data_IF_842753889885
#
_entry.id   IF_842753889885
#
_cell.length_a   1.000
_cell.length_b   1.000
_cell.length_c   1.000
_cell.angle_alpha   90.00
_cell.angle_beta   90.00
_cell.angle_gamma   90.00
#
_symmetry.space_group_name_H-M   'P 1'
#
loop_
_entity.id
_entity.type
_entity.pdbx_description
1 polymer ?
#
# COMPACT_ATOMS: atom_id res chain seq x y z
N UNK A 1 -7.53 34.87 38.33
CA UNK A 1 -8.07 33.36 38.58
C UNK A 1 -7.87 33.14 36.84
N UNK A 2 -6.63 32.86 36.28
CA UNK A 2 -6.57 32.41 35.25
C UNK A 2 -5.10 31.85 34.57
N UNK A 3 -4.59 31.12 35.54
CA UNK A 3 -3.00 31.21 35.76
C UNK A 3 -2.98 28.93 35.69
N UNK A 4 -4.48 28.24 35.40
CA UNK A 4 -4.33 27.11 35.45
C UNK A 4 -4.58 26.39 34.17
N UNK A 5 -4.98 26.77 33.01
CA UNK A 5 -5.95 26.14 32.08
C UNK A 5 -4.38 26.41 31.09
N UNK A 6 -3.72 27.38 30.70
CA UNK A 6 -2.76 27.64 29.61
C UNK A 6 -1.36 26.24 30.43
N UNK A 7 -1.44 25.97 31.13
CA UNK A 7 -0.33 24.68 31.55
C UNK A 7 -0.85 23.28 31.41
N UNK A 8 -1.90 23.15 30.98
CA UNK A 8 -2.40 21.64 30.69
C UNK A 8 -2.62 21.44 29.18
N UNK A 9 -2.71 22.88 28.47
CA UNK A 9 -2.93 22.78 27.15
C UNK A 9 -1.75 22.33 26.84
N UNK A 10 0.05 23.35 27.70
CA UNK A 10 1.28 23.57 27.37
C UNK A 10 1.67 22.17 27.43
N UNK A 11 1.21 21.22 28.51
CA UNK A 11 1.67 20.04 29.21
C UNK A 11 1.28 18.99 27.92
N UNK A 12 0.40 19.15 27.43
CA UNK A 12 -0.05 17.68 26.03
C UNK A 12 0.84 18.49 25.23
N UNK A 13 0.54 19.70 24.98
CA UNK A 13 1.77 19.95 23.45
C UNK A 13 3.30 19.50 23.51
N UNK A 14 3.53 19.60 24.73
CA UNK A 14 5.40 19.76 24.74
C UNK A 14 5.14 17.98 25.03
N UNK A 15 4.30 16.92 25.44
CA UNK A 15 4.35 15.69 25.36
C UNK A 15 4.06 15.39 24.21
N UNK A 16 3.10 15.82 23.53
CA UNK A 16 2.66 15.56 21.90
C UNK A 16 4.31 15.86 21.32
N UNK A 17 4.78 16.98 21.69
CA UNK A 17 6.27 17.15 20.58
C UNK A 17 7.26 15.80 21.18
N UNK A 18 7.49 15.87 22.68
CA UNK A 18 8.15 14.76 23.12
C UNK A 18 7.98 13.32 22.55
N UNK A 19 6.54 12.57 22.18
CA UNK A 19 5.83 11.61 21.79
C UNK A 19 6.60 11.33 20.71
N UNK A 20 6.19 12.82 19.69
CA UNK A 20 6.47 13.18 18.31
C UNK A 20 8.40 12.51 18.15
N UNK A 21 9.13 13.47 19.08
CA UNK A 21 10.38 13.06 19.02
C UNK A 21 10.41 11.74 18.74
N UNK A 22 10.25 11.20 20.11
CA UNK A 22 10.73 9.54 19.98
C UNK A 22 10.05 8.20 19.21
N UNK A 23 8.64 8.88 18.57
CA UNK A 23 8.29 8.19 17.22
C UNK A 23 9.24 8.76 16.47
N UNK A 24 10.10 9.82 15.60
CA UNK A 24 10.46 10.14 14.96
C UNK A 24 11.77 8.96 14.67
N UNK A 25 12.59 9.13 15.85
CA UNK A 25 13.57 8.41 16.19
C UNK A 25 13.37 6.87 15.79
N UNK A 26 12.36 6.60 16.25
CA UNK A 26 11.89 5.56 16.05
C UNK A 26 11.91 4.63 14.49
N UNK A 27 10.89 5.86 14.40
CA UNK A 27 10.52 5.95 12.79
C UNK A 27 12.20 5.89 11.63
N UNK A 28 13.24 6.99 11.90
CA UNK A 28 14.52 6.96 11.28
C UNK A 28 14.79 5.46 11.14
N UNK A 29 15.22 5.18 12.27
CA UNK A 29 15.78 3.39 12.37
C UNK A 29 15.19 2.85 11.87
N UNK A 30 13.62 2.23 11.84
CA UNK A 30 12.66 1.41 10.55
C UNK A 30 13.02 2.18 9.52
N UNK A 31 12.85 3.00 9.36
CA UNK A 31 13.08 3.81 7.54
C UNK A 31 14.20 3.01 6.90
N UNK A 32 15.28 3.17 7.90
CA UNK A 32 16.61 2.91 7.49
C UNK A 32 16.89 1.69 7.23
N UNK A 33 16.56 0.63 7.96
CA UNK A 33 15.93 -0.61 7.77
C UNK A 33 15.43 -1.30 6.57
N UNK A 34 14.48 -0.52 6.19
CA UNK A 34 13.18 -0.85 5.43
C UNK A 34 14.09 -0.32 3.66
N UNK A 35 14.68 0.67 3.90
CA UNK A 35 15.06 1.34 2.84
C UNK A 35 16.04 -0.04 2.04
N UNK A 36 16.73 -0.74 3.22
CA UNK A 36 17.66 -1.89 2.95
C UNK A 36 16.36 -2.95 2.31
N UNK A 37 15.45 -3.23 2.76
CA UNK A 37 14.53 -4.27 2.16
C UNK A 37 13.99 -3.70 0.73
N UNK A 38 13.57 -2.41 0.56
CA UNK A 38 12.95 -1.74 -0.22
C UNK A 38 13.87 -2.46 -1.68
N UNK A 39 15.42 -2.13 -1.55
CA UNK A 39 16.17 -2.19 -2.77
C UNK A 39 15.94 -3.80 -3.55
N UNK A 40 15.95 -4.52 -2.33
CA UNK A 40 15.12 -6.19 -2.71
C UNK A 40 13.97 -6.14 -3.53
N UNK A 41 12.65 -5.14 -3.04
CA UNK A 41 11.21 -5.28 -3.74
C UNK A 41 11.36 -4.78 -5.19
N UNK A 42 12.63 -3.81 -5.51
CA UNK A 42 12.75 -2.75 -6.56
C UNK A 42 13.32 -4.30 -7.51
N UNK A 43 14.35 -5.05 -7.52
CA UNK A 43 14.87 -5.79 -8.18
C UNK A 43 14.46 -7.01 -8.63
N UNK A 44 13.68 -6.89 -7.52
CA UNK A 44 12.00 -8.57 -7.68
C UNK A 44 11.27 -8.11 -8.53
N UNK A 45 10.85 -6.75 -8.82
CA UNK A 45 9.32 -6.53 -9.57
C UNK A 45 10.52 -6.12 -10.87
N UNK A 46 11.62 -5.52 -11.00
CA UNK A 46 12.16 -5.24 -12.19
C UNK A 46 12.04 -7.13 -12.97
N UNK A 47 12.63 -7.81 -12.14
CA UNK A 47 12.80 -9.38 -12.76
C UNK A 47 11.81 -9.93 -12.89
N UNK A 48 10.75 -9.40 -12.59
CA UNK A 48 9.30 -10.02 -12.28
C UNK A 48 8.82 -9.10 -14.13
N UNK A 49 8.99 -8.05 -14.16
CA UNK A 49 9.14 -7.03 -15.37
C UNK A 49 9.77 -8.06 -16.96
N UNK A 50 11.37 -8.17 -16.66
CA UNK A 50 12.30 -8.87 -17.27
C UNK A 50 11.70 -10.23 -17.86
N UNK A 51 10.98 -11.14 -16.62
CA UNK A 51 10.00 -12.29 -16.96
C UNK A 51 9.37 -12.24 -18.10
N UNK A 52 8.07 -11.43 -17.73
CA UNK A 52 7.29 -10.66 -18.11
C UNK A 52 7.63 -10.28 -20.26
N UNK A 53 8.48 -9.34 -19.93
CA UNK A 53 9.02 -9.10 -21.30
C UNK A 53 9.60 -9.53 -22.24
N UNK A 54 10.16 -10.82 -21.61
CA UNK A 54 11.51 -12.03 -22.71
C UNK A 54 10.28 -12.63 -23.23
N UNK A 55 10.61 -13.08 -24.50
CA UNK A 55 9.61 -13.42 -25.90
C UNK A 55 10.08 -14.83 -25.66
N UNK A 56 10.47 -15.81 -24.88
CA UNK A 56 11.59 -16.56 -24.68
C UNK A 56 10.54 -18.03 -23.69
N UNK A 57 8.79 -17.85 -24.24
CA UNK A 57 8.03 -18.82 -23.68
C UNK A 57 7.18 -18.94 -22.75
N UNK A 58 7.68 -17.43 -21.55
CA UNK A 58 6.51 -17.25 -20.45
C UNK A 58 5.60 -16.65 -20.97
N UNK A 59 5.46 -15.79 -21.83
CA UNK A 59 4.45 -15.11 -22.61
C UNK A 59 3.41 -15.90 -23.09
N UNK A 60 3.68 -16.95 -24.03
CA UNK A 60 3.09 -17.77 -24.52
C UNK A 60 2.23 -18.70 -23.74
N UNK A 61 2.66 -19.13 -22.22
CA UNK A 61 2.20 -20.28 -21.33
C UNK A 61 1.41 -19.17 -20.62
N UNK A 62 1.71 -18.07 -20.61
CA UNK A 62 0.59 -17.04 -19.91
C UNK A 62 -0.64 -16.46 -21.16
N UNK A 63 -0.37 -16.68 -21.98
CA UNK A 63 -1.22 -15.94 -22.65
C UNK A 63 -2.57 -17.03 -23.55
N UNK A 64 -1.74 -18.38 -23.37
CA UNK A 64 -2.67 -19.72 -23.25
C UNK A 64 -3.84 -19.75 -22.01
N UNK A 65 -3.74 -19.29 -21.40
CA UNK A 65 -4.85 -18.66 -20.57
C UNK A 65 -5.48 -17.18 -20.27
N UNK A 66 -6.50 -16.97 -20.53
CA UNK A 66 -6.98 -14.95 -20.55
C UNK A 66 -6.62 -14.63 -18.95
N UNK A 67 -7.11 -15.47 -18.20
CA UNK A 67 -7.33 -15.55 -16.85
C UNK A 67 -5.90 -15.05 -16.12
N UNK A 68 -4.74 -15.80 -16.42
CA UNK A 68 -3.74 -16.30 -15.92
C UNK A 68 -2.94 -14.63 -16.29
N UNK A 69 -3.19 -14.33 -18.18
CA UNK A 69 -2.58 -12.85 -17.82
C UNK A 69 -2.89 -12.07 -17.46
N UNK A 70 -4.49 -11.84 -17.35
CA UNK A 70 -4.67 -10.64 -16.65
C UNK A 70 -4.17 -10.89 -15.16
N UNK A 71 -4.19 -11.74 -14.51
CA UNK A 71 -4.18 -12.02 -13.15
C UNK A 71 -2.74 -11.46 -13.16
N UNK A 72 -1.60 -11.57 -13.74
CA UNK A 72 0.11 -11.69 -13.86
C UNK A 72 0.08 -10.23 -13.97
N UNK A 73 -1.15 -9.23 -14.86
CA UNK A 73 -0.49 -8.02 -14.74
C UNK A 73 -1.51 -6.93 -13.57
N UNK A 74 -2.33 -7.43 -12.95
CA UNK A 74 -2.99 -6.87 -12.12
C UNK A 74 -1.95 -7.00 -11.01
N UNK A 75 -1.51 -8.34 -10.78
CA UNK A 75 -0.02 -8.49 -9.14
C UNK A 75 0.63 -7.67 -9.71
N UNK A 76 1.28 -7.76 -11.12
CA UNK A 76 2.39 -6.86 -11.19
C UNK A 76 2.01 -5.39 -10.83
N UNK A 77 1.24 -5.07 -11.73
CA UNK A 77 0.60 -3.54 -11.62
C UNK A 77 0.16 -3.14 -10.07
N UNK A 78 -0.08 -3.78 -9.18
CA UNK A 78 -0.31 -3.37 -7.95
C UNK A 78 0.97 -3.65 -7.34
N UNK A 79 1.48 -4.53 -7.33
CA UNK A 79 3.34 -4.91 -6.69
C UNK A 79 3.79 -3.50 -7.25
N UNK A 80 3.86 -3.17 -8.28
CA UNK A 80 4.84 -1.57 -8.78
C UNK A 80 4.27 -0.69 -8.13
N UNK A 81 2.90 -0.39 -7.27
CA UNK A 81 2.27 0.88 -7.28
C UNK A 81 2.64 0.78 -5.59
N UNK A 82 2.38 -0.64 -4.90
CA UNK A 82 2.31 -0.99 -3.29
C UNK A 82 4.23 -0.22 -3.16
N UNK A 83 4.88 -0.55 -4.21
CA UNK A 83 6.42 -0.69 -4.10
C UNK A 83 6.46 1.03 -4.15
N UNK A 84 6.08 1.70 -5.15
CA UNK A 84 6.12 3.10 -4.98
C UNK A 84 5.42 3.87 -4.22
N UNK A 85 4.51 3.17 -3.28
CA UNK A 85 3.64 3.92 -1.92
C UNK A 85 4.82 3.81 -0.94
N UNK A 86 5.76 2.58 -0.52
CA UNK A 86 6.39 2.41 -0.04
C UNK A 86 7.71 4.05 0.06
N UNK A 87 8.54 3.73 -1.25
CA UNK A 87 9.24 4.52 -1.56
C UNK A 87 8.84 6.20 -1.09
N UNK A 88 7.67 6.74 -1.54
CA UNK A 88 6.66 7.90 -1.45
C UNK A 88 6.52 7.77 0.20
N UNK A 89 6.73 6.70 1.10
CA UNK A 89 6.48 7.10 2.49
C UNK A 89 7.98 7.15 3.08
N UNK A 90 8.92 6.42 2.37
CA UNK A 90 10.32 6.89 3.27
C UNK A 90 10.82 8.44 2.84
N UNK A 91 10.82 9.10 1.27
CA UNK A 91 10.77 10.25 0.49
C UNK A 91 10.07 11.12 2.19
N UNK A 92 8.62 10.77 2.45
CA UNK A 92 7.71 11.95 3.44
C UNK A 92 7.96 12.16 4.65
N UNK A 93 8.57 11.07 5.01
CA UNK A 93 9.56 10.90 6.63
C UNK A 93 10.69 11.50 6.55
N UNK A 94 11.78 11.53 5.32
CA UNK A 94 12.56 12.50 4.76
C UNK A 94 12.40 13.89 5.21
N UNK A 95 11.35 14.18 4.24
CA UNK A 95 11.06 15.46 4.42
C UNK A 95 9.85 16.01 5.48
N UNK A 96 10.52 16.55 6.23
CA UNK A 96 9.75 17.03 7.29
C UNK A 96 8.25 17.88 6.92
N UNK A 97 7.85 18.12 6.20
CA UNK A 97 6.88 18.83 5.32
C UNK A 97 5.38 17.72 5.77
N UNK A 98 5.01 18.71 6.14
CA UNK A 98 3.36 18.02 6.83
C UNK A 98 2.75 18.00 5.67
N UNK A 99 2.06 18.69 4.51
CA UNK A 99 2.00 19.05 3.27
C UNK A 99 2.07 17.42 2.58
N UNK A 100 3.30 16.81 2.99
CA UNK A 100 4.13 15.39 2.10
C UNK A 100 2.91 14.17 3.29
N UNK A 101 3.09 14.41 4.02
CA UNK A 101 2.21 13.72 5.35
C UNK A 101 1.42 13.51 4.80
N UNK A 102 0.55 14.47 5.03
CA UNK A 102 -0.92 14.71 4.71
C UNK A 102 -1.51 13.55 3.82
N UNK A 103 -1.16 14.04 2.17
CA UNK A 103 -1.07 13.56 1.59
C UNK A 103 -0.54 12.15 1.58
N UNK A 104 0.13 11.63 1.76
CA UNK A 104 0.38 10.00 1.80
C UNK A 104 -0.88 9.05 2.86
N UNK A 105 -1.57 10.29 3.72
CA UNK A 105 -2.50 9.53 4.69
C UNK A 105 -3.53 9.48 3.81
N UNK A 106 -3.98 10.07 3.02
CA UNK A 106 -5.23 10.51 2.02
C UNK A 106 -4.84 9.51 1.38
N UNK A 107 -3.97 9.29 0.91
CA UNK A 107 -3.80 8.44 -0.70
C UNK A 107 -3.84 6.89 0.05
N UNK A 108 -3.51 6.25 0.95
CA UNK A 108 -3.38 5.12 2.17
C UNK A 108 -5.17 5.13 2.12
N UNK A 109 -5.58 5.91 2.41
CA UNK A 109 -7.20 6.32 2.71
C UNK A 109 -7.97 5.79 1.55
N UNK A 110 -7.48 6.61 0.31
CA UNK A 110 -8.19 6.17 -0.60
C UNK A 110 -7.64 4.56 -1.12
N UNK A 111 -7.14 4.10 -1.04
CA UNK A 111 -6.54 2.64 -1.51
C UNK A 111 -7.45 2.04 -0.77
N UNK A 112 -7.64 2.11 0.60
CA UNK A 112 -8.17 1.69 1.75
C UNK A 112 -9.97 1.56 1.31
N UNK A 113 -10.95 2.73 1.08
CA UNK A 113 -12.03 2.55 0.41
C UNK A 113 -11.95 2.08 -0.86
N UNK A 114 -11.27 2.05 -1.95
CA UNK A 114 -11.13 1.30 -3.03
C UNK A 114 -11.34 -0.34 -2.77
N UNK A 115 -10.12 -0.67 -2.13
CA UNK A 115 -10.53 -2.20 -1.31
C UNK A 115 -11.67 -2.19 -0.77
N UNK A 116 -11.94 -1.92 -0.37
CA UNK A 116 -13.21 -2.15 0.92
C UNK A 116 -13.98 -2.26 -0.45
N UNK A 117 -14.05 -1.47 -1.63
CA UNK A 117 -15.53 -1.39 -2.09
C UNK A 117 -15.36 -2.55 -3.32
N UNK A 118 -14.24 -2.90 -3.99
CA UNK A 118 -13.79 -4.23 -4.10
C UNK A 118 -14.44 -5.51 -3.58
N UNK A 119 -13.60 -5.80 -2.37
CA UNK A 119 -14.53 -6.64 -0.93
C UNK A 119 -15.57 -6.65 -1.27
N UNK A 120 -16.30 -5.38 -1.59
CA UNK A 120 -18.18 -5.83 -1.42
C UNK A 120 -18.77 -6.50 -2.53
N UNK A 121 -18.08 -5.52 -3.22
CA UNK A 121 -18.29 -6.10 -4.78
C UNK A 121 -18.21 -7.42 -5.22
N UNK A 122 -17.21 -7.91 -4.48
CA UNK A 122 -16.74 -9.28 -4.47
C UNK A 122 -17.49 -10.50 -3.94
N UNK A 123 -17.88 -9.41 -2.70
CA UNK A 123 -18.76 -10.57 -1.88
C UNK A 123 -19.95 -10.63 -2.32
N UNK A 124 -20.86 -9.64 -2.99
CA UNK A 124 -22.16 -9.42 -3.62
C UNK A 124 -21.68 -10.35 -4.93
N UNK A 125 -20.36 -10.22 -5.72
CA UNK A 125 -20.84 -11.05 -6.65
C UNK A 125 -20.54 -12.53 -6.77
N UNK A 126 -19.93 -13.46 -5.15
CA UNK A 126 -20.14 -14.25 -5.13
C UNK A 126 -21.31 -14.71 -5.00
N UNK A 127 -22.14 -14.42 -3.95
CA UNK A 127 -23.60 -14.48 -3.80
C UNK A 127 -24.19 -14.50 -5.20
N UNK A 128 -24.43 -14.41 -5.63
CA UNK A 128 -24.93 -14.47 -7.05
C UNK A 128 -24.44 -15.15 -8.12
N UNK A 129 -23.19 -15.51 -8.23
CA UNK A 129 -22.36 -16.78 -8.73
C UNK A 129 -23.15 -18.00 -8.31
N UNK A 130 -23.03 -18.27 -6.52
CA UNK A 130 -22.98 -19.21 -6.13
C UNK A 130 -24.95 -19.65 -6.15
N UNK A 131 -25.55 -18.68 -6.92
CA UNK A 131 -26.67 -19.26 -6.87
C UNK A 131 -26.84 -19.60 -8.07
N UNK A 132 -25.90 -19.29 -9.26
CA UNK A 132 -26.32 -20.04 -10.72
C UNK A 132 -25.72 -21.13 -10.72
N UNK A 133 -24.68 -21.76 -9.43
CA UNK A 133 -23.95 -23.01 -9.34
C UNK A 133 -25.01 -23.85 -9.23
N UNK A 134 -26.04 -22.98 -8.29
CA UNK A 134 -27.41 -24.26 -7.74
C UNK A 134 -28.28 -24.18 -8.64
N UNK A 135 -28.43 -23.87 -10.06
CA UNK A 135 -29.66 -24.76 -11.15
C UNK A 135 -28.35 -25.69 -11.67
N UNK A 136 -28.30 -27.02 -11.00
CA UNK A 136 -27.56 -27.94 -12.01
C UNK A 136 -29.03 -28.86 -12.57
N UNK A 137 -29.74 -27.98 -13.48
CA UNK A 137 -30.56 -28.97 -13.85
C UNK A 137 -31.16 -28.46 -15.30
N UNK A 138 -30.36 -28.42 -16.66
CA UNK A 138 -31.52 -28.77 -17.69
C UNK A 138 -30.31 -30.13 -18.40
#
# INVERSE_FOLDING_TARGET
>A
MQWGEEKIIAGDTKLLYLLNCRFLFCLSNVLFAFCRYQLGGSFLLGVGVWVLVDPTGFREIVATNPLLFTGVYIILGMGGMLFLLGFLGCCGAIRENKCLLLFFFMLILLIFLAELAAAILAFIFREHVSFLKSSPHL
#
